data_IF_487026036324
#
_entry.id   IF_487026036324
#
_cell.length_a   1.000
_cell.length_b   1.000
_cell.length_c   1.000
_cell.angle_alpha   90.00
_cell.angle_beta   90.00
_cell.angle_gamma   90.00
#
_symmetry.space_group_name_H-M   'P 1'
#
loop_
_entity.id
_entity.type
_entity.pdbx_description
1 polymer ?
#
# COMPACT_ATOMS: atom_id res chain seq x y z
N UNK A 1 -9.97 -35.76 -8.83
CA UNK A 1 -10.08 -34.68 -7.92
C UNK A 1 -9.26 -33.59 -8.53
N UNK A 2 -10.08 -32.05 -8.58
CA UNK A 2 -9.12 -30.93 -8.79
C UNK A 2 -8.58 -30.04 -7.75
N UNK A 3 -7.31 -30.16 -7.81
CA UNK A 3 -6.97 -29.42 -6.42
C UNK A 3 -7.84 -28.66 -6.05
N UNK A 4 -7.76 -27.65 -4.85
CA UNK A 4 -8.60 -27.01 -4.43
C UNK A 4 -8.74 -25.42 -4.58
N UNK A 5 -9.83 -25.23 -4.69
CA UNK A 5 -9.87 -23.55 -4.94
C UNK A 5 -9.03 -22.43 -4.11
N UNK A 6 -8.61 -21.43 -5.06
CA UNK A 6 -7.75 -20.34 -4.23
C UNK A 6 -8.87 -19.71 -3.07
N UNK A 7 -8.78 -19.44 -1.95
CA UNK A 7 -9.58 -19.31 -0.80
C UNK A 7 -8.89 -18.02 -0.54
N UNK A 8 -9.84 -16.75 -0.77
CA UNK A 8 -9.33 -15.46 -0.33
C UNK A 8 -10.12 -15.42 1.06
N UNK A 9 -8.82 -15.47 2.06
CA UNK A 9 -8.86 -15.45 3.69
C UNK A 9 -9.19 -14.49 4.26
N UNK A 10 -9.05 -13.31 3.79
CA UNK A 10 -9.25 -11.70 4.40
C UNK A 10 -9.26 -10.77 3.01
N UNK A 11 -9.87 -10.23 3.29
CA UNK A 11 -9.84 -8.14 2.51
C UNK A 11 -9.50 -7.24 3.77
N UNK A 12 -8.57 -6.55 3.69
CA UNK A 12 -7.99 -5.27 4.78
C UNK A 12 -8.17 -4.55 3.67
N UNK A 13 -9.33 -2.83 4.43
CA UNK A 13 -9.21 -1.82 3.89
C UNK A 13 -8.29 -1.16 3.54
N UNK A 14 -7.88 0.03 2.19
CA UNK A 14 -7.15 0.51 2.16
C UNK A 14 -6.18 1.58 3.27
N UNK A 15 -7.05 1.16 4.43
CA UNK A 15 -6.05 2.50 5.19
C UNK A 15 -6.57 4.02 5.66
N UNK A 16 -6.44 4.85 6.28
CA UNK A 16 -6.57 6.09 6.29
C UNK A 16 -5.80 6.60 4.86
N UNK A 17 -6.44 8.15 4.56
CA UNK A 17 -5.98 8.82 3.51
C UNK A 17 -4.74 9.25 4.61
N UNK A 18 -3.53 9.48 3.41
CA UNK A 18 -2.38 9.90 3.63
C UNK A 18 -2.37 11.32 2.80
N UNK A 19 -2.20 12.46 3.54
CA UNK A 19 -1.52 13.90 2.98
C UNK A 19 0.06 14.40 2.88
N UNK A 20 0.59 14.48 2.23
CA UNK A 20 1.96 14.80 2.07
C UNK A 20 1.98 16.31 1.79
N UNK A 21 2.64 17.03 2.27
CA UNK A 21 3.22 18.57 1.92
C UNK A 21 4.15 19.02 0.93
N UNK A 22 3.65 19.78 -0.10
CA UNK A 22 4.41 19.94 -1.10
C UNK A 22 4.78 21.33 -1.58
N UNK A 23 6.25 22.04 -1.84
CA UNK A 23 6.27 23.04 -2.70
C UNK A 23 5.76 23.34 -3.89
N UNK A 24 5.55 22.36 -4.50
CA UNK A 24 4.89 21.93 -6.00
C UNK A 24 3.59 22.69 -6.58
N UNK A 25 3.07 22.81 -5.25
CA UNK A 25 1.43 23.29 -5.59
C UNK A 25 1.43 24.16 -4.78
N UNK A 26 0.39 24.79 -4.62
CA UNK A 26 -0.28 26.43 -4.40
C UNK A 26 -0.55 25.96 -3.39
N UNK A 27 -0.38 26.74 -2.46
CA UNK A 27 -0.98 26.74 -0.90
C UNK A 27 -2.96 26.45 -0.88
N UNK A 28 -2.77 24.80 -0.36
CA UNK A 28 -4.31 24.42 -0.12
C UNK A 28 -4.70 23.71 -1.64
N UNK A 29 -3.78 23.51 -2.40
CA UNK A 29 -4.37 22.59 -3.92
C UNK A 29 -3.96 21.17 -3.38
N UNK A 30 -4.79 20.59 -3.83
CA UNK A 30 -4.67 19.03 -3.48
C UNK A 30 -4.35 18.00 -5.05
N UNK A 31 -3.73 17.12 -5.00
CA UNK A 31 -3.37 16.28 -6.40
C UNK A 31 -3.58 15.29 -5.27
N UNK A 32 -4.33 14.39 -5.71
CA UNK A 32 -4.80 12.93 -5.94
C UNK A 32 -3.10 12.04 -6.37
N UNK A 33 -2.45 11.53 -5.65
CA UNK A 33 -1.17 11.01 -6.29
C UNK A 33 -1.24 8.92 -6.21
N UNK A 34 -2.05 8.77 -5.32
CA UNK A 34 -2.50 7.13 -4.92
C UNK A 34 -3.49 7.30 -4.85
N UNK A 35 -4.37 6.16 -5.89
CA UNK A 35 -5.63 5.61 -5.21
C UNK A 35 -5.67 4.35 -4.55
N UNK A 36 -6.61 4.68 -3.37
CA UNK A 36 -7.05 3.45 -2.42
C UNK A 36 -7.43 2.41 -3.18
N UNK A 37 -6.53 1.03 -2.80
CA UNK A 37 -6.59 -0.18 -2.94
C UNK A 37 -6.78 -1.33 -1.62
N UNK A 38 -7.27 -2.09 -1.06
CA UNK A 38 -7.60 -2.95 -0.36
C UNK A 38 -6.35 -3.80 0.08
N UNK A 39 -6.25 -4.28 0.77
CA UNK A 39 -5.36 -4.98 0.83
C UNK A 39 -5.96 -6.37 1.06
N UNK A 40 -4.99 -7.66 0.87
CA UNK A 40 -5.63 -9.02 1.02
C UNK A 40 -4.78 -10.57 1.53
N UNK A 41 -5.16 -11.09 1.98
CA UNK A 41 -4.33 -12.58 2.41
C UNK A 41 -5.39 -13.52 1.51
N UNK A 42 -4.60 -14.37 0.53
CA UNK A 42 -4.91 -15.68 0.08
C UNK A 42 -4.16 -16.87 0.56
N UNK A 43 -4.61 -18.05 0.64
CA UNK A 43 -3.84 -19.02 0.66
C UNK A 43 -4.19 -20.38 -0.64
N UNK A 44 -3.52 -20.47 -1.16
CA UNK A 44 -3.56 -21.49 -2.20
C UNK A 44 -2.92 -22.86 -1.71
N UNK A 45 -3.62 -23.90 -1.71
CA UNK A 45 -3.36 -25.42 -1.48
C UNK A 45 -2.94 -26.33 -2.51
N UNK A 46 -1.59 -26.79 -2.50
CA UNK A 46 -1.17 -27.35 -3.38
C UNK A 46 -1.20 -28.83 -3.31
N UNK A 47 -1.95 -29.87 -3.83
CA UNK A 47 -1.82 -31.46 -3.75
C UNK A 47 -1.59 -32.28 -4.63
N UNK A 48 -0.33 -33.09 -4.62
CA UNK A 48 0.15 -34.00 -6.06
C UNK A 48 -0.47 -35.48 -4.81
N UNK A 49 -0.94 -36.03 -5.84
CA UNK A 49 -0.79 -37.95 -5.52
C UNK A 49 0.05 -38.62 -6.29
N UNK A 50 0.81 -38.87 -6.36
CA UNK A 50 2.15 -39.78 -7.47
C UNK A 50 1.51 -40.97 -7.41
N UNK A 51 1.48 -41.78 -8.41
CA UNK A 51 1.24 -43.12 -8.60
C UNK A 51 1.55 -43.88 -7.61
N UNK A 52 2.98 -44.10 -7.07
CA UNK A 52 2.83 -45.11 -5.85
C UNK A 52 2.03 -44.77 -4.91
N UNK A 53 1.11 -43.64 -4.46
CA UNK A 53 0.64 -43.24 -3.39
C UNK A 53 1.12 -42.07 -2.51
N UNK A 54 2.44 -41.92 -3.07
CA UNK A 54 2.75 -40.79 -2.10
C UNK A 54 1.95 -39.21 -2.39
N UNK A 55 1.46 -38.63 -1.50
CA UNK A 55 0.93 -37.37 -1.59
C UNK A 55 1.87 -36.15 -0.91
N UNK A 56 2.17 -35.52 -1.85
CA UNK A 56 2.93 -33.72 -1.37
C UNK A 56 1.66 -32.96 -1.28
N UNK A 57 2.04 -32.22 -0.35
CA UNK A 57 1.17 -31.36 0.19
C UNK A 57 2.22 -30.12 0.46
N UNK A 58 1.44 -28.60 0.00
CA UNK A 58 2.17 -27.46 -0.53
C UNK A 58 0.87 -26.43 -0.06
N UNK A 59 1.30 -25.40 1.51
CA UNK A 59 0.43 -24.38 1.54
C UNK A 59 1.43 -22.90 0.78
N UNK A 60 0.87 -22.66 -0.76
CA UNK A 60 1.16 -20.78 -0.96
C UNK A 60 0.42 -19.97 -0.25
N UNK A 61 1.28 -19.30 0.28
CA UNK A 61 0.83 -17.86 1.03
C UNK A 61 0.86 -16.55 0.17
N UNK A 62 -0.07 -15.95 0.00
CA UNK A 62 -0.15 -14.14 -0.71
C UNK A 62 -0.36 -13.28 -0.06
N UNK A 63 0.32 -12.24 0.05
CA UNK A 63 -0.59 -11.29 1.72
C UNK A 63 -0.31 -9.86 0.28
N UNK A 64 -0.81 -9.49 0.05
CA UNK A 64 -0.67 -8.29 -0.52
C UNK A 64 -1.48 -6.86 0.60
N UNK A 65 -0.50 -6.00 0.70
CA UNK A 65 -0.30 -4.74 1.45
C UNK A 65 -1.41 -3.67 1.16
N UNK A 66 -2.19 -3.23 2.15
CA UNK A 66 -3.58 -2.53 1.69
C UNK A 66 -3.01 -1.01 1.47
N UNK A 67 -3.46 -0.49 0.86
CA UNK A 67 -2.93 0.89 -0.27
C UNK A 67 -3.36 1.97 0.21
N UNK A 68 -3.22 2.67 1.08
CA UNK A 68 -3.84 4.04 1.36
C UNK A 68 -4.05 5.31 0.10
N UNK A 69 -5.19 5.74 -0.18
CA UNK A 69 -5.38 6.85 -0.57
C UNK A 69 -4.35 7.80 -0.19
N UNK A 70 -3.77 8.51 -1.37
CA UNK A 70 -2.14 9.34 -1.09
C UNK A 70 -2.48 10.83 -1.94
N UNK A 71 -2.81 12.67 -0.97
CA UNK A 71 -2.80 13.26 -1.76
C UNK A 71 -1.73 14.29 -1.67
N UNK A 72 -1.11 15.05 -2.59
CA UNK A 72 -0.22 16.12 -2.53
C UNK A 72 -1.38 17.07 -1.91
N UNK A 73 -0.36 18.28 -0.55
CA UNK A 73 -1.30 19.35 -0.64
C UNK A 73 0.16 20.19 -0.70
N UNK A 74 -0.18 21.37 -1.34
CA UNK A 74 0.32 22.69 -1.24
C UNK A 74 0.58 23.32 -0.28
N UNK A 75 1.61 23.49 0.05
CA UNK A 75 2.23 23.43 1.63
C UNK A 75 1.87 25.92 1.49
N UNK A 76 1.12 26.23 2.34
CA UNK A 76 1.36 27.61 2.92
C UNK A 76 2.85 28.26 3.10
N UNK A 77 3.17 29.28 2.30
CA UNK A 77 4.40 29.64 2.54
C UNK A 77 4.58 30.34 4.45
N UNK A 78 4.79 29.52 5.12
CA UNK A 78 4.83 30.85 6.41
C UNK A 78 5.99 31.43 6.21
N UNK A 79 5.56 32.49 6.83
CA UNK A 79 6.67 33.79 6.46
C UNK A 79 7.54 33.55 7.45
N UNK A 80 8.14 32.76 8.07
CA UNK A 80 9.45 32.50 9.18
C UNK A 80 10.28 32.28 8.88
N UNK A 81 10.35 32.09 7.52
CA UNK A 81 12.26 31.12 6.62
C UNK A 81 12.30 32.56 6.18
N UNK A 82 11.79 33.89 6.53
CA UNK A 82 12.84 35.79 5.62
C UNK A 82 13.77 35.98 7.15
N UNK A 83 13.93 35.00 8.07
CA UNK A 83 14.78 35.93 9.18
C UNK A 83 15.98 35.23 9.69
N UNK A 84 16.59 34.28 9.10
CA UNK A 84 18.02 34.35 9.66
C UNK A 84 19.26 35.58 8.84
N UNK A 85 19.48 36.90 9.52
CA UNK A 85 20.39 37.59 9.13
C UNK A 85 21.95 36.97 9.04
N UNK A 86 22.11 37.67 7.73
CA UNK A 86 22.98 36.81 7.00
C UNK A 86 24.68 36.79 7.91
N UNK A 87 25.05 35.75 8.63
CA UNK A 87 26.42 35.67 9.28
C UNK A 87 26.98 36.28 8.61
N UNK A 88 27.90 37.44 8.97
CA UNK A 88 28.74 37.93 8.05
C UNK A 88 30.22 37.26 8.60
N UNK A 89 31.26 37.11 7.46
CA UNK A 89 32.33 36.74 7.14
C UNK A 89 33.21 36.37 8.86
#
# INVERSE_FOLDING_TARGET
>A
EVPDKATILSSIASGPVRYIETDELKPGEKKLVEKPAPGGSTVFDYKVTYPDGRVNEQEFKSFYRPWPETWLVGKTPSSTDATLPPVAP
#
